data_IF_319535993934
#
_entry.id   IF_319535993934
#
_cell.length_a   1.000
_cell.length_b   1.000
_cell.length_c   1.000
_cell.angle_alpha   90.00
_cell.angle_beta   90.00
_cell.angle_gamma   90.00
#
_symmetry.space_group_name_H-M   'P 1'
#
loop_
_entity.id
_entity.type
_entity.pdbx_description
1 polymer ?
#
# COMPACT_ATOMS: atom_id res chain seq x y z
N UNK A 1 -67.43 -18.04 31.49
CA UNK A 1 -66.44 -18.63 30.34
C UNK A 1 -65.07 -17.31 29.88
N UNK A 2 -64.64 -17.01 30.74
CA UNK A 2 -63.53 -16.12 29.93
C UNK A 2 -62.70 -16.62 30.98
N UNK A 3 -60.74 -17.70 30.88
CA UNK A 3 -60.21 -17.80 31.65
C UNK A 3 -58.55 -16.60 31.37
N UNK A 4 -58.61 -16.10 32.29
CA UNK A 4 -57.48 -15.06 33.06
C UNK A 4 -56.28 -16.48 33.50
N UNK A 5 -55.41 -17.05 32.59
CA UNK A 5 -54.37 -17.40 32.83
C UNK A 5 -53.59 -16.72 32.87
N UNK A 6 -52.62 -17.54 34.39
CA UNK A 6 -51.55 -17.51 34.63
C UNK A 6 -50.48 -15.96 34.78
N UNK A 7 -50.23 -15.50 35.71
CA UNK A 7 -49.41 -14.63 35.96
C UNK A 7 -48.29 -14.80 36.58
N UNK A 8 -47.25 -15.02 35.85
CA UNK A 8 -45.83 -15.62 36.68
C UNK A 8 -45.43 -15.11 37.75
N UNK A 9 -44.06 -16.18 38.39
CA UNK A 9 -43.91 -15.58 39.55
C UNK A 9 -43.75 -14.33 39.84
N UNK A 10 -44.50 -13.69 40.49
CA UNK A 10 -44.03 -12.64 41.39
C UNK A 10 -42.95 -11.94 42.32
N UNK A 11 -41.97 -11.40 41.73
CA UNK A 11 -40.60 -11.31 42.35
C UNK A 11 -41.19 -10.86 44.12
N UNK A 12 -40.60 -11.72 44.75
CA UNK A 12 -40.29 -10.73 46.50
C UNK A 12 -39.16 -9.87 46.72
N UNK A 13 -40.62 -8.80 46.97
CA UNK A 13 -40.05 -7.41 47.86
C UNK A 13 -39.73 -7.27 49.09
N UNK A 14 -38.69 -7.59 49.70
CA UNK A 14 -38.35 -6.86 51.21
C UNK A 14 -38.21 -5.71 51.02
N UNK A 15 -38.62 -4.78 52.90
CA UNK A 15 -38.52 -3.75 52.49
C UNK A 15 -38.49 -4.04 53.90
N UNK A 16 -36.66 -2.70 54.28
CA UNK A 16 -36.50 -2.59 55.52
C UNK A 16 -36.84 -1.43 56.07
N UNK A 17 -36.99 -0.32 56.93
CA UNK A 17 -37.32 0.56 56.88
C UNK A 17 -36.08 1.65 57.28
N UNK A 18 -36.01 2.79 57.10
CA UNK A 18 -35.62 4.19 57.92
C UNK A 18 -34.37 5.08 57.05
N UNK A 19 -33.74 3.83 55.76
CA UNK A 19 -33.13 4.84 54.85
C UNK A 19 -33.52 3.72 53.72
N UNK A 20 -34.37 3.72 53.32
CA UNK A 20 -34.75 3.01 52.01
C UNK A 20 -34.11 2.40 51.11
N UNK A 21 -32.85 2.09 51.01
CA UNK A 21 -32.21 0.78 49.98
C UNK A 21 -32.93 -0.03 49.41
N UNK A 22 -33.55 -0.05 48.27
CA UNK A 22 -34.28 -0.61 47.50
C UNK A 22 -32.91 -1.85 46.52
N UNK A 23 -32.79 -2.79 46.75
CA UNK A 23 -31.94 -4.10 46.38
C UNK A 23 -32.93 -4.95 45.31
N UNK A 24 -32.51 -4.76 44.36
CA UNK A 24 -33.08 -5.65 43.07
C UNK A 24 -32.13 -6.67 42.81
N UNK A 25 -32.26 -8.54 42.98
CA UNK A 25 -31.61 -8.99 42.34
C UNK A 25 -32.03 -10.08 41.14
N UNK A 26 -31.80 -9.66 39.89
CA UNK A 26 -32.62 -10.67 38.80
C UNK A 26 -32.43 -11.86 38.97
N UNK A 27 -33.45 -12.32 38.07
CA UNK A 27 -33.26 -13.86 38.06
C UNK A 27 -32.54 -14.43 36.87
N UNK A 28 -31.70 -15.39 36.91
CA UNK A 28 -30.68 -16.26 35.28
C UNK A 28 -31.29 -15.96 34.65
N UNK A 29 -33.08 -16.34 34.55
CA UNK A 29 -33.65 -16.77 33.43
C UNK A 29 -33.94 -15.10 32.40
N UNK A 30 -33.69 -13.84 33.05
CA UNK A 30 -33.93 -13.05 32.21
C UNK A 30 -33.15 -12.71 31.02
N UNK A 31 -33.12 -13.06 29.95
CA UNK A 31 -32.82 -13.31 28.17
C UNK A 31 -32.91 -12.14 27.54
N UNK A 32 -31.71 -11.52 27.33
CA UNK A 32 -31.39 -10.43 26.60
C UNK A 32 -32.09 -9.35 26.19
N UNK A 33 -33.18 -9.47 26.17
CA UNK A 33 -34.17 -8.44 25.51
C UNK A 33 -34.16 -7.46 26.56
N UNK A 34 -33.70 -6.04 26.28
CA UNK A 34 -33.88 -4.86 27.36
C UNK A 34 -34.83 -4.35 28.11
N UNK A 35 -34.73 -4.52 29.34
CA UNK A 35 -35.64 -4.43 30.45
C UNK A 35 -35.56 -3.24 30.83
N UNK A 36 -36.55 -2.56 30.63
CA UNK A 36 -36.49 -1.00 31.11
C UNK A 36 -37.66 -1.08 32.58
N UNK A 37 -37.03 -0.78 33.11
CA UNK A 37 -37.78 -0.79 34.60
C UNK A 37 -38.08 0.68 34.62
N UNK A 38 -39.33 1.56 35.21
CA UNK A 38 -40.18 2.33 35.64
C UNK A 38 -40.04 2.28 36.72
N UNK A 39 -39.45 3.42 37.45
CA UNK A 39 -39.66 3.34 39.10
C UNK A 39 -40.71 4.89 39.09
N UNK A 40 -41.24 4.59 40.24
CA UNK A 40 -42.17 5.79 40.37
C UNK A 40 -41.90 6.02 42.22
N UNK A 41 -41.78 7.02 42.48
CA UNK A 41 -41.13 7.42 44.06
C UNK A 41 -42.70 7.99 44.48
N UNK A 42 -43.41 8.34 45.27
CA UNK A 42 -43.95 8.69 46.21
C UNK A 42 -43.97 9.59 47.34
N UNK A 43 -44.10 10.99 47.25
CA UNK A 43 -43.40 11.94 48.18
C UNK A 43 -43.93 11.99 49.46
N UNK A 44 -43.71 12.63 50.37
CA UNK A 44 -44.40 12.86 51.57
C UNK A 44 -45.29 13.24 52.09
N UNK A 45 -46.01 14.26 51.07
CA UNK A 45 -47.02 14.72 50.80
C UNK A 45 -47.98 14.35 50.06
N UNK A 46 -47.97 12.61 49.51
CA UNK A 46 -49.12 11.73 49.04
C UNK A 46 -48.78 11.98 47.53
N UNK A 47 -48.38 13.12 47.24
CA UNK A 47 -48.56 13.00 45.48
C UNK A 47 -47.17 11.94 44.71
N UNK A 48 -47.40 11.50 43.61
CA UNK A 48 -46.53 10.97 42.93
C UNK A 48 -45.04 11.72 41.99
N UNK A 49 -43.93 11.57 42.16
CA UNK A 49 -43.04 12.12 41.10
C UNK A 49 -42.98 11.57 39.95
N UNK A 50 -42.47 12.32 38.91
CA UNK A 50 -43.01 11.97 37.68
C UNK A 50 -42.13 10.33 37.19
N UNK A 51 -42.47 9.84 36.49
CA UNK A 51 -41.83 8.17 36.33
C UNK A 51 -40.56 8.39 35.86
N UNK A 52 -39.45 7.75 36.13
CA UNK A 52 -38.36 7.98 36.13
C UNK A 52 -37.94 6.51 34.96
N UNK A 53 -37.93 6.12 33.97
CA UNK A 53 -37.58 4.98 33.14
C UNK A 53 -35.76 5.05 33.11
N UNK A 54 -35.59 4.14 33.39
CA UNK A 54 -33.97 3.28 33.49
C UNK A 54 -34.07 2.26 32.87
N UNK A 55 -33.01 1.91 31.75
CA UNK A 55 -32.69 0.67 30.73
C UNK A 55 -31.49 0.67 31.21
N UNK A 56 -31.65 -1.04 31.66
CA UNK A 56 -30.33 -1.10 31.94
C UNK A 56 -29.89 -2.15 30.90
N UNK A 57 -28.67 -1.59 30.28
CA UNK A 57 -28.38 -3.14 29.48
C UNK A 57 -27.24 -4.15 29.89
N UNK A 58 -27.51 -5.60 29.83
CA UNK A 58 -26.62 -6.24 30.17
C UNK A 58 -25.74 -6.62 29.30
N UNK A 59 -24.58 -6.03 29.61
CA UNK A 59 -22.98 -6.52 29.24
C UNK A 59 -23.59 -7.72 29.06
N UNK A 60 -23.19 -8.33 27.96
CA UNK A 60 -22.79 -9.70 28.23
C UNK A 60 -21.50 -10.28 28.26
N UNK A 61 -21.32 -10.62 29.40
CA UNK A 61 -19.72 -11.13 29.42
C UNK A 61 -19.27 -12.31 28.68
N UNK A 62 -18.55 -11.95 27.79
CA UNK A 62 -18.64 -12.72 26.80
C UNK A 62 -17.50 -13.72 27.37
N UNK A 63 -17.13 -14.95 27.34
CA UNK A 63 -15.74 -15.52 28.00
C UNK A 63 -14.80 -14.90 27.14
N UNK A 64 -13.90 -14.20 27.12
CA UNK A 64 -13.15 -13.56 26.66
C UNK A 64 -11.57 -14.33 27.31
N UNK A 65 -10.95 -14.94 26.47
CA UNK A 65 -10.09 -15.73 26.77
C UNK A 65 -9.08 -14.57 27.83
N UNK A 66 -7.98 -14.57 28.69
CA UNK A 66 -7.41 -13.45 29.58
C UNK A 66 -6.39 -12.79 28.43
N UNK A 67 -5.90 -13.26 27.05
CA UNK A 67 -5.21 -12.95 26.28
C UNK A 67 -6.27 -11.40 25.20
N UNK A 68 -7.58 -11.94 25.31
CA UNK A 68 -8.02 -11.06 24.59
C UNK A 68 -8.64 -10.47 25.65
N UNK A 69 -8.76 -10.32 26.61
CA UNK A 69 -8.44 -9.32 27.35
C UNK A 69 -7.98 -8.40 27.74
N UNK A 70 -6.16 -8.91 27.34
CA UNK A 70 -5.26 -7.86 27.09
C UNK A 70 -5.68 -6.84 26.08
N UNK A 71 -5.41 -7.64 24.96
CA UNK A 71 -5.85 -7.26 23.25
C UNK A 71 -6.69 -6.05 23.74
N UNK A 72 -8.02 -6.50 23.87
CA UNK A 72 -9.20 -5.63 23.79
C UNK A 72 -8.75 -4.26 24.83
N UNK A 73 -8.35 -4.77 25.79
CA UNK A 73 -7.54 -2.90 26.64
C UNK A 73 -6.39 -2.66 25.82
N UNK A 74 -5.27 -3.10 25.13
CA UNK A 74 -4.74 -2.12 24.24
C UNK A 74 -5.26 -1.66 23.22
N UNK A 75 -5.87 -2.61 22.55
CA UNK A 75 -7.22 -1.64 21.61
C UNK A 75 -7.91 -0.59 22.16
N UNK A 76 -8.50 -0.64 23.57
CA UNK A 76 -9.14 0.38 23.82
C UNK A 76 -7.94 1.83 24.51
N UNK A 77 -6.79 1.41 24.99
CA UNK A 77 -6.21 2.12 25.14
C UNK A 77 -5.56 2.93 24.10
N UNK A 78 -5.02 2.24 22.63
CA UNK A 78 -4.89 3.04 21.60
C UNK A 78 -5.90 4.06 21.04
N UNK A 79 -7.59 3.74 21.25
CA UNK A 79 -8.51 4.03 20.77
C UNK A 79 -9.06 5.55 22.42
N UNK A 80 -7.82 5.40 23.51
CA UNK A 80 -8.68 6.22 24.62
C UNK A 80 -8.61 7.91 24.19
N UNK A 81 -9.32 8.51 24.76
CA UNK A 81 -9.44 9.63 24.51
C UNK A 81 -8.02 10.73 24.61
N UNK A 82 -7.42 10.03 25.41
CA UNK A 82 -5.58 10.78 25.43
C UNK A 82 -5.06 11.05 24.04
N UNK A 83 -5.50 9.37 23.07
CA UNK A 83 -4.86 9.38 22.13
C UNK A 83 -5.67 10.69 20.86
N UNK A 84 -6.59 11.26 21.22
CA UNK A 84 -7.31 12.47 21.06
C UNK A 84 -6.71 13.66 21.10
N UNK A 85 -6.50 13.66 22.11
CA UNK A 85 -5.34 15.10 21.93
C UNK A 85 -4.00 14.93 21.11
N UNK A 86 -3.53 14.02 20.84
CA UNK A 86 -2.45 13.87 19.85
C UNK A 86 -2.92 14.07 18.26
N UNK A 87 -4.27 14.41 18.23
CA UNK A 87 -4.51 14.32 16.69
C UNK A 87 -5.02 16.02 17.01
N UNK A 88 -5.42 16.89 17.77
CA UNK A 88 -5.61 18.37 18.18
C UNK A 88 -4.02 18.76 17.95
N UNK A 89 -3.05 18.29 18.79
CA UNK A 89 -1.87 19.01 18.15
C UNK A 89 -1.13 18.46 16.43
N UNK A 90 -1.97 18.17 15.86
CA UNK A 90 -1.26 18.28 14.22
C UNK A 90 -1.81 19.54 13.58
N UNK A 91 -0.87 20.42 13.05
CA UNK A 91 -1.04 21.33 12.42
C UNK A 91 -2.25 21.12 11.50
N UNK A 92 -2.39 22.05 11.07
CA UNK A 92 -4.08 22.20 10.29
C UNK A 92 -3.50 21.97 8.70
N UNK A 93 -2.23 22.26 8.27
CA UNK A 93 -1.47 21.99 7.35
C UNK A 93 -0.42 20.65 7.52
N UNK A 94 -0.37 20.16 6.72
CA UNK A 94 0.18 18.75 6.88
C UNK A 94 1.59 19.05 5.36
N UNK A 95 2.85 20.01 5.76
CA UNK A 95 3.50 19.77 5.03
C UNK A 95 5.16 18.73 5.28
N UNK A 96 5.45 18.49 4.06
CA UNK A 96 6.04 17.04 3.89
C UNK A 96 7.16 17.09 4.84
N UNK A 97 7.75 16.21 5.71
CA UNK A 97 8.42 16.23 7.01
C UNK A 97 7.87 16.50 8.20
N UNK A 98 6.79 17.68 8.38
CA UNK A 98 6.25 18.02 9.44
C UNK A 98 5.90 17.20 10.50
N UNK A 99 5.71 15.73 10.15
CA UNK A 99 5.16 15.23 11.21
C UNK A 99 5.99 14.35 12.16
N UNK A 100 7.20 14.11 11.37
CA UNK A 100 8.49 13.72 11.53
C UNK A 100 9.25 14.56 12.33
N UNK A 101 8.93 16.19 12.41
CA UNK A 101 9.63 16.45 13.09
C UNK A 101 8.40 16.99 14.36
N UNK A 102 7.67 16.64 14.43
CA UNK A 102 6.49 16.66 15.55
C UNK A 102 6.62 15.98 16.47
N UNK A 103 6.55 14.80 15.96
CA UNK A 103 7.14 13.52 16.42
C UNK A 103 8.62 13.82 17.41
N UNK A 104 9.16 13.54 16.53
CA UNK A 104 11.10 14.10 17.31
C UNK A 104 10.80 15.24 18.24
N UNK A 105 10.23 16.21 18.14
CA UNK A 105 9.86 17.31 19.45
C UNK A 105 9.52 16.70 20.57
N UNK A 106 8.52 15.62 19.97
CA UNK A 106 7.69 15.01 21.24
C UNK A 106 8.06 14.38 21.90
N UNK A 107 9.39 13.46 20.90
CA UNK A 107 10.00 12.09 21.73
C UNK A 107 11.25 13.09 22.38
N UNK A 108 11.11 14.18 22.11
CA UNK A 108 12.51 15.34 22.72
C UNK A 108 11.86 15.67 23.83
N UNK A 109 10.81 15.97 24.12
CA UNK A 109 9.67 16.38 25.13
C UNK A 109 9.44 15.43 26.64
N UNK A 110 9.71 14.08 25.71
CA UNK A 110 9.11 13.19 26.93
C UNK A 110 10.54 13.12 27.14
N UNK A 111 11.57 12.80 26.86
CA UNK A 111 13.21 12.84 27.21
C UNK A 111 13.10 13.75 28.53
N UNK A 112 13.17 15.28 27.82
CA UNK A 112 13.29 16.34 28.99
C UNK A 112 12.87 16.31 30.28
N UNK A 113 10.99 15.52 30.14
CA UNK A 113 10.11 15.14 31.85
C UNK A 113 10.47 14.06 32.24
N UNK A 114 11.45 13.42 31.78
CA UNK A 114 11.54 12.09 32.57
C UNK A 114 13.51 12.31 33.75
N UNK A 115 13.78 13.01 33.50
CA UNK A 115 15.07 13.69 34.43
C UNK A 115 15.39 14.67 35.59
N UNK A 116 14.84 14.64 36.54
CA UNK A 116 14.43 14.93 37.76
C UNK A 116 14.69 13.73 39.24
N UNK A 117 14.44 12.51 38.66
CA UNK A 117 14.62 11.70 39.91
C UNK A 117 16.60 10.97 39.86
N UNK A 118 16.95 10.60 40.42
CA UNK A 118 18.14 9.59 40.72
C UNK A 118 17.61 8.48 39.84
N UNK A 119 18.62 8.61 38.66
CA UNK A 119 18.81 6.85 37.74
C UNK A 119 18.66 5.70 38.67
N UNK A 120 17.63 5.22 38.59
CA UNK A 120 17.18 3.53 38.83
C UNK A 120 17.82 2.79 38.03
N UNK A 121 19.04 2.49 38.21
CA UNK A 121 19.66 1.20 36.87
C UNK A 121 18.68 0.29 36.43
N UNK A 122 17.91 0.80 35.25
CA UNK A 122 17.25 -0.45 34.86
C UNK A 122 18.35 -1.21 34.58
N UNK A 123 17.54 -2.24 35.10
CA UNK A 123 18.70 -4.32 34.53
C UNK A 123 17.89 -4.10 33.41
N UNK A 124 19.06 -4.49 32.42
CA UNK A 124 18.27 -4.58 30.82
C UNK A 124 17.51 -5.92 31.09
N UNK A 125 15.91 -5.50 30.55
CA UNK A 125 14.63 -6.42 30.16
C UNK A 125 15.18 -7.10 29.31
N UNK A 126 15.03 -8.78 29.40
CA UNK A 126 15.27 -9.85 28.34
C UNK A 126 14.63 -9.36 27.26
N UNK A 127 15.58 -8.82 25.86
CA UNK A 127 15.31 -9.11 25.04
C UNK A 127 14.35 -10.00 24.70
N UNK A 128 12.89 -10.66 24.64
CA UNK A 128 12.46 -11.27 23.90
C UNK A 128 12.09 -11.28 22.49
N UNK A 129 13.05 -10.78 21.77
CA UNK A 129 13.16 -10.93 20.19
C UNK A 129 14.42 -11.30 20.00
N UNK A 130 14.68 -12.37 20.37
CA UNK A 130 16.00 -13.15 20.34
C UNK A 130 15.31 -14.72 18.98
N UNK A 131 15.87 -13.97 17.97
CA UNK A 131 15.44 -14.68 16.46
C UNK A 131 16.41 -15.63 16.79
N UNK A 132 15.75 -16.91 16.53
CA UNK A 132 16.79 -18.26 16.37
C UNK A 132 17.38 -18.03 14.71
N UNK A 133 19.01 -17.85 15.35
CA UNK A 133 19.75 -18.15 14.11
C UNK A 133 19.16 -18.90 13.08
N UNK A 134 18.88 -18.10 11.96
CA UNK A 134 18.25 -18.99 10.45
C UNK A 134 19.91 -19.91 10.09
N UNK A 135 19.51 -20.95 10.05
CA UNK A 135 20.10 -22.63 9.59
C UNK A 135 20.70 -22.15 8.41
N UNK A 136 20.86 -21.06 8.01
CA UNK A 136 20.93 -21.14 6.17
C UNK A 136 22.19 -20.82 5.92
N UNK A 137 23.42 -20.43 6.69
CA UNK A 137 25.23 -20.19 6.26
C UNK A 137 25.38 -22.02 5.88
N UNK A 138 24.78 -22.72 5.27
CA UNK A 138 25.41 -23.96 4.43
C UNK A 138 26.09 -23.40 2.91
N UNK A 139 27.42 -24.06 3.01
CA UNK A 139 27.76 -23.41 1.26
C UNK A 139 27.14 -24.04 0.25
N UNK A 140 26.73 -23.49 -0.80
CA UNK A 140 25.94 -23.95 -1.71
C UNK A 140 26.35 -25.81 -2.48
N UNK A 141 25.12 -26.14 -2.79
CA UNK A 141 25.61 -27.43 -3.42
C UNK A 141 25.83 -27.66 -4.11
N UNK A 142 27.48 -28.50 -4.07
CA UNK A 142 27.98 -28.28 -5.74
C UNK A 142 27.52 -29.35 -6.39
N UNK A 143 27.57 -28.66 -7.78
CA UNK A 143 26.43 -29.71 -8.24
C UNK A 143 27.54 -30.75 -8.93
N UNK A 144 26.99 -31.77 -8.24
CA UNK A 144 27.49 -33.32 -8.53
C UNK A 144 27.41 -33.49 -10.10
N UNK A 145 28.86 -33.82 -10.39
CA UNK A 145 29.25 -34.12 -11.46
C UNK A 145 28.19 -35.52 -11.97
N UNK A 146 27.26 -36.10 -12.45
CA UNK A 146 26.37 -37.01 -13.08
C UNK A 146 27.68 -37.91 -14.03
N UNK A 147 27.95 -39.08 -13.11
CA UNK A 147 28.82 -40.19 -13.72
C UNK A 147 28.36 -40.77 -14.84
N UNK A 148 29.13 -40.28 -15.86
CA UNK A 148 29.38 -41.11 -17.46
C UNK A 148 29.02 -42.47 -17.31
N UNK A 149 27.81 -43.03 -17.45
CA UNK A 149 27.47 -44.28 -17.04
C UNK A 149 27.77 -44.49 -19.03
N UNK A 150 28.89 -45.53 -19.20
CA UNK A 150 29.17 -45.79 -20.57
C UNK A 150 28.41 -46.74 -20.77
N UNK A 151 27.16 -46.18 -22.04
CA UNK A 151 26.87 -46.77 -22.63
C UNK A 151 27.86 -47.46 -23.51
N UNK A 152 27.65 -48.72 -24.02
CA UNK A 152 27.75 -49.61 -25.09
C UNK A 152 27.52 -49.00 -26.22
N UNK A 153 28.67 -48.62 -27.42
CA UNK A 153 28.16 -48.61 -28.89
C UNK A 153 26.96 -49.52 -29.29
N UNK A 154 25.76 -49.48 -29.65
CA UNK A 154 24.99 -50.28 -30.49
C UNK A 154 25.75 -50.37 -32.14
N UNK A 155 26.61 -51.18 -32.27
CA UNK A 155 27.35 -51.81 -33.73
C UNK A 155 25.89 -52.36 -34.44
N UNK A 156 25.39 -51.66 -35.41
CA UNK A 156 25.09 -52.16 -36.49
C UNK A 156 25.64 -53.48 -37.38
N UNK A 157 25.46 -54.40 -36.79
CA UNK A 157 25.85 -56.06 -37.76
C UNK A 157 24.99 -55.87 -39.42
N UNK A 158 25.92 -55.55 -40.67
CA UNK A 158 25.68 -56.24 -41.56
C UNK A 158 25.79 -54.78 -42.29
N UNK A 159 26.41 -54.62 -43.40
CA UNK A 159 26.08 -53.79 -44.68
C UNK A 159 24.92 -54.42 -45.78
N UNK A 160 23.71 -53.89 -45.67
CA UNK A 160 23.29 -54.46 -46.78
C UNK A 160 23.43 -53.41 -47.77
N UNK A 161 23.60 -54.28 -49.34
CA UNK A 161 24.35 -53.68 -50.60
C UNK A 161 22.74 -52.33 -50.66
N UNK A 162 23.46 -51.16 -51.07
CA UNK A 162 22.69 -50.04 -51.62
C UNK A 162 21.65 -50.14 -52.88
N UNK A 163 20.55 -50.53 -52.07
CA UNK A 163 18.93 -50.62 -53.75
C UNK A 163 19.63 -49.44 -54.82
N UNK A 164 19.49 -50.07 -55.68
CA UNK A 164 19.25 -49.19 -57.09
C UNK A 164 18.88 -47.52 -57.07
N UNK A 165 18.06 -47.18 -56.19
CA UNK A 165 17.69 -45.93 -55.95
C UNK A 165 18.44 -44.81 -55.77
N UNK A 166 19.78 -45.21 -54.90
CA UNK A 166 20.39 -44.01 -54.44
C UNK A 166 21.13 -43.79 -55.87
N UNK A 167 21.25 -43.43 -56.73
CA UNK A 167 21.72 -43.23 -58.10
C UNK A 167 21.30 -41.86 -58.38
N UNK A 168 20.48 -41.32 -58.15
CA UNK A 168 19.82 -39.66 -58.04
C UNK A 168 20.77 -38.67 -57.09
N UNK A 169 21.71 -38.83 -56.40
CA UNK A 169 21.82 -38.03 -55.73
C UNK A 169 23.04 -36.82 -56.56
N UNK A 170 22.81 -35.37 -56.42
CA UNK A 170 23.16 -34.43 -57.17
C UNK A 170 24.17 -34.56 -56.88
N UNK A 171 25.27 -33.83 -57.87
CA UNK A 171 26.59 -33.73 -57.97
C UNK A 171 27.31 -32.63 -56.49
N UNK A 172 27.88 -33.32 -55.85
CA UNK A 172 28.65 -33.08 -54.72
C UNK A 172 28.83 -31.49 -54.56
N UNK A 173 29.39 -30.78 -55.68
CA UNK A 173 29.89 -29.70 -56.24
C UNK A 173 28.67 -28.80 -55.97
N UNK A 174 27.64 -28.62 -55.54
CA UNK A 174 26.23 -28.31 -55.49
C UNK A 174 25.45 -28.89 -54.51
N UNK A 175 25.86 -28.40 -53.12
CA UNK A 175 24.23 -29.16 -52.40
C UNK A 175 22.83 -28.96 -52.61
N UNK A 176 22.22 -29.01 -53.39
CA UNK A 176 20.78 -28.48 -53.32
C UNK A 176 19.63 -28.77 -52.41
N UNK A 177 20.24 -27.50 -51.60
CA UNK A 177 19.48 -27.46 -50.23
C UNK A 177 18.32 -27.39 -50.60
N UNK A 178 17.32 -28.50 -50.29
CA UNK A 178 15.77 -28.43 -50.24
C UNK A 178 15.50 -26.73 -50.22
N UNK A 179 14.64 -25.85 -50.50
CA UNK A 179 13.93 -24.87 -50.04
C UNK A 179 13.18 -25.08 -48.79
N UNK A 180 13.01 -26.61 -48.53
CA UNK A 180 12.19 -26.73 -47.01
C UNK A 180 13.15 -27.17 -46.19
N UNK A 181 14.73 -27.44 -46.63
CA UNK A 181 15.65 -27.70 -45.06
C UNK A 181 16.18 -26.62 -44.45
N UNK A 182 15.26 -25.95 -43.86
CA UNK A 182 15.74 -24.86 -42.98
C UNK A 182 15.82 -25.58 -41.47
N UNK A 183 16.15 -26.11 -40.58
CA UNK A 183 16.68 -26.56 -40.38
C UNK A 183 15.60 -27.14 -38.63
N UNK A 184 14.95 -28.06 -38.39
CA UNK A 184 13.31 -28.00 -37.78
C UNK A 184 13.74 -27.88 -36.56
N UNK A 185 15.05 -27.65 -35.98
CA UNK A 185 15.04 -26.84 -34.87
C UNK A 185 15.04 -25.01 -35.10
N UNK A 186 14.58 -24.59 -35.97
CA UNK A 186 14.24 -22.90 -36.20
C UNK A 186 12.83 -22.90 -36.80
N UNK A 187 11.99 -24.03 -37.07
CA UNK A 187 10.85 -24.11 -36.88
C UNK A 187 10.22 -24.09 -35.53
N UNK A 188 10.47 -24.74 -34.70
CA UNK A 188 10.50 -24.73 -33.79
C UNK A 188 10.55 -24.00 -32.24
N UNK A 189 11.73 -23.20 -33.07
CA UNK A 189 12.07 -21.89 -32.25
C UNK A 189 11.22 -20.55 -32.66
N UNK A 190 10.34 -20.43 -33.86
CA UNK A 190 9.22 -19.58 -34.06
C UNK A 190 7.96 -20.23 -33.88
N UNK A 191 8.11 -21.66 -33.85
CA UNK A 191 6.50 -21.65 -32.57
C UNK A 191 6.33 -21.48 -31.73
N UNK A 192 7.70 -21.21 -30.65
CA UNK A 192 7.63 -21.23 -29.39
C UNK A 192 7.11 -19.64 -29.73
N UNK A 193 7.69 -18.74 -30.15
CA UNK A 193 8.02 -17.28 -30.28
C UNK A 193 6.56 -16.72 -30.23
N UNK A 194 5.96 -17.30 -31.64
CA UNK A 194 4.43 -17.40 -32.18
C UNK A 194 3.17 -18.07 -30.86
N UNK A 195 3.80 -18.95 -29.97
CA UNK A 195 3.01 -19.38 -29.01
C UNK A 195 3.05 -18.58 -27.86
N UNK A 196 4.28 -17.92 -27.46
CA UNK A 196 4.25 -16.64 -26.62
C UNK A 196 3.77 -15.21 -26.90
N UNK A 197 3.76 -15.08 -28.13
CA UNK A 197 3.02 -13.83 -28.80
C UNK A 197 1.43 -13.64 -28.69
N UNK A 198 0.73 -15.40 -28.83
CA UNK A 198 -0.08 -15.68 -28.90
C UNK A 198 -1.04 -15.23 -26.93
N UNK A 199 -0.07 -15.85 -26.50
CA UNK A 199 0.21 -16.08 -24.90
C UNK A 199 -0.09 -14.51 -24.32
N UNK A 200 0.57 -13.51 -25.00
CA UNK A 200 0.65 -12.16 -24.25
C UNK A 200 0.05 -11.29 -24.87
N UNK A 201 -1.02 -11.83 -25.91
CA UNK A 201 -2.04 -11.03 -26.90
C UNK A 201 -3.19 -11.93 -26.19
N UNK A 202 -3.32 -12.93 -25.46
CA UNK A 202 -4.54 -13.42 -24.95
C UNK A 202 -4.85 -12.64 -23.52
N UNK A 203 -4.40 -11.46 -23.05
CA UNK A 203 -4.30 -10.82 -21.95
C UNK A 203 -6.00 -10.15 -22.74
N UNK A 204 -6.97 -10.48 -23.09
CA UNK A 204 -8.36 -10.38 -23.28
C UNK A 204 -9.16 -11.09 -23.36
N UNK A 205 -8.74 -12.55 -22.27
CA UNK A 205 -9.64 -13.44 -22.03
C UNK A 205 -10.35 -12.94 -20.73
N UNK A 206 -10.08 -12.18 -19.80
CA UNK A 206 -10.72 -11.20 -18.97
C UNK A 206 -12.33 -11.01 -19.25
N UNK A 207 -13.16 -10.50 -18.30
CA UNK A 207 -14.26 -9.75 -18.44
C UNK A 207 -13.74 -8.55 -19.53
N UNK A 208 -15.04 -8.61 -21.01
CA UNK A 208 -14.78 -8.06 -21.83
C UNK A 208 -14.55 -6.15 -21.31
N UNK A 209 -13.54 -6.06 -21.01
CA UNK A 209 -13.63 -4.24 -20.77
C UNK A 209 -13.36 -3.76 -22.49
N UNK A 210 -15.00 -3.05 -22.80
CA UNK A 210 -14.89 -2.52 -23.89
C UNK A 210 -13.79 -1.40 -23.96
N UNK A 211 -12.71 -1.40 -24.84
CA UNK A 211 -12.00 -0.44 -25.09
C UNK A 211 -13.02 1.00 -25.90
N UNK A 212 -13.22 1.54 -24.33
CA UNK A 212 -13.55 2.81 -25.31
C UNK A 212 -12.54 4.01 -24.81
N UNK A 213 -12.68 4.17 -26.22
CA UNK A 213 -11.95 5.75 -26.46
C UNK A 213 -12.16 6.08 -25.10
N UNK A 214 -10.65 6.07 -24.53
CA UNK A 214 -10.75 6.57 -23.16
C UNK A 214 -11.16 8.61 -23.43
N UNK A 215 -12.15 8.66 -23.04
CA UNK A 215 -12.32 10.35 -23.29
C UNK A 215 -11.41 11.21 -22.43
N UNK A 216 -10.13 11.72 -22.63
CA UNK A 216 -9.50 12.23 -21.79
C UNK A 216 -10.02 12.88 -20.79
N UNK A 217 -9.94 12.16 -19.38
CA UNK A 217 -11.10 12.85 -18.37
C UNK A 217 -10.70 14.34 -18.53
N UNK A 218 -11.68 15.18 -18.33
CA UNK A 218 -11.47 16.73 -18.80
C UNK A 218 -11.26 17.36 -17.28
N UNK A 219 -11.11 16.24 -15.97
CA UNK A 219 -10.66 16.73 -15.24
C UNK A 219 -9.39 16.91 -14.92
N UNK A 220 -8.53 16.26 -15.54
CA UNK A 220 -6.90 16.30 -15.85
C UNK A 220 -6.69 17.46 -16.24
N UNK A 221 -7.16 17.95 -16.92
CA UNK A 221 -7.20 18.95 -18.25
C UNK A 221 -6.94 20.79 -16.52
N UNK A 222 -7.70 20.66 -15.93
CA UNK A 222 -7.98 21.31 -14.54
C UNK A 222 -6.96 21.42 -13.78
N UNK A 223 -6.10 20.52 -13.58
CA UNK A 223 -4.91 20.16 -12.48
C UNK A 223 -3.65 20.49 -12.87
N UNK A 224 -3.46 20.33 -13.92
CA UNK A 224 -2.19 21.16 -14.91
C UNK A 224 -1.48 22.67 -13.99
N UNK A 225 -2.42 23.62 -14.17
CA UNK A 225 -2.07 24.79 -13.42
C UNK A 225 -1.72 24.60 -12.04
N UNK A 226 -2.57 24.02 -11.33
CA UNK A 226 -2.28 23.68 -10.22
C UNK A 226 -0.83 22.60 -9.90
N UNK A 227 -1.07 21.75 -10.26
CA UNK A 227 0.89 20.93 -10.65
C UNK A 227 1.67 22.15 -11.25
N UNK A 228 1.86 22.47 -12.38
CA UNK A 228 2.84 23.71 -12.57
C UNK A 228 3.16 24.80 -11.12
N UNK A 229 1.91 25.33 -10.71
CA UNK A 229 2.42 26.22 -9.59
C UNK A 229 3.20 25.53 -8.38
N UNK A 230 3.22 23.99 -8.17
CA UNK A 230 3.45 22.95 -7.14
C UNK A 230 4.91 22.67 -7.12
N UNK A 231 5.12 22.50 -8.77
CA UNK A 231 6.84 22.26 -9.47
C UNK A 231 7.10 23.71 -9.14
N UNK A 232 6.92 24.93 -9.53
CA UNK A 232 7.62 26.49 -8.94
C UNK A 232 7.75 26.44 -7.95
N UNK A 233 6.84 26.16 -6.84
CA UNK A 233 7.05 26.25 -5.27
C UNK A 233 8.34 25.28 -4.96
N UNK A 234 8.24 23.93 -5.56
CA UNK A 234 9.51 22.94 -5.07
C UNK A 234 10.51 23.41 -5.77
N UNK A 235 10.80 24.15 -6.69
CA UNK A 235 12.13 24.65 -7.68
C UNK A 235 12.62 25.77 -6.84
N UNK A 236 11.77 26.51 -7.03
CA UNK A 236 12.12 27.72 -6.36
C UNK A 236 12.94 27.58 -4.62
N UNK A 237 12.51 26.40 -4.00
CA UNK A 237 13.29 26.00 -3.01
C UNK A 237 14.40 25.93 -3.01
N UNK A 238 14.75 25.02 -3.66
CA UNK A 238 16.06 24.11 -4.30
C UNK A 238 17.02 25.17 -5.20
N UNK A 239 16.81 25.82 -5.85
CA UNK A 239 16.91 26.32 -7.27
C UNK A 239 16.68 28.42 -7.05
N UNK A 240 16.40 28.43 -6.21
CA UNK A 240 15.84 30.14 -5.58
C UNK A 240 16.62 31.16 -6.08
N UNK A 241 17.77 30.92 -6.56
CA UNK A 241 18.91 31.92 -7.14
C UNK A 241 19.11 31.90 -8.76
N UNK A 242 18.53 31.01 -9.16
CA UNK A 242 18.53 30.93 -10.54
C UNK A 242 16.99 31.38 -11.27
N UNK A 243 17.42 31.66 -12.42
CA UNK A 243 16.08 32.72 -13.02
C UNK A 243 15.16 31.51 -14.02
N UNK A 244 14.24 30.98 -13.09
CA UNK A 244 13.34 29.60 -14.05
C UNK A 244 12.16 30.34 -14.29
N UNK A 245 11.33 29.94 -15.34
CA UNK A 245 10.08 30.07 -15.84
C UNK A 245 9.44 28.71 -15.97
N UNK A 246 7.91 28.60 -15.74
CA UNK A 246 7.54 27.25 -15.17
C UNK A 246 5.66 27.69 -16.18
N UNK A 247 5.94 27.06 -17.01
CA UNK A 247 4.98 26.87 -18.15
C UNK A 247 3.85 26.02 -18.32
N UNK A 248 2.84 25.91 -18.16
CA UNK A 248 1.12 24.47 -18.50
C UNK A 248 1.38 24.65 -20.32
N UNK A 249 1.55 23.48 -20.58
CA UNK A 249 1.34 23.15 -22.37
C UNK A 249 0.45 22.59 -21.69
N UNK A 250 -0.98 23.03 -22.40
CA UNK A 250 -2.11 22.66 -22.77
C UNK A 250 -2.29 21.39 -23.64
N UNK A 251 -2.96 20.33 -23.13
CA UNK A 251 -2.88 19.14 -23.26
C UNK A 251 -1.47 18.17 -23.57
N UNK A 252 -0.26 19.19 -23.26
CA UNK A 252 0.94 17.56 -23.51
C UNK A 252 1.15 17.91 -21.72
N UNK A 253 1.70 18.83 -21.10
CA UNK A 253 1.60 19.02 -19.94
C UNK A 253 2.69 20.00 -19.38
N UNK A 254 3.83 19.75 -18.43
CA UNK A 254 4.58 21.17 -17.83
C UNK A 254 5.93 21.05 -18.22
N UNK A 255 6.11 22.57 -18.81
CA UNK A 255 7.46 22.71 -18.97
C UNK A 255 7.99 23.81 -18.00
N UNK A 256 9.42 23.17 -18.05
CA UNK A 256 10.63 24.39 -16.93
C UNK A 256 11.53 24.78 -17.91
N UNK A 257 11.96 25.86 -17.43
CA UNK A 257 12.73 26.91 -18.77
C UNK A 257 13.42 27.30 -17.65
N UNK A 258 14.80 27.21 -17.40
CA UNK A 258 16.09 27.66 -17.02
C UNK A 258 16.82 28.78 -17.60
N UNK A 259 17.48 29.81 -17.24
CA UNK A 259 18.32 30.41 -18.04
C UNK A 259 19.29 29.94 -17.65
N UNK A 260 20.30 29.92 -19.21
CA UNK A 260 21.66 29.45 -19.28
C UNK A 260 22.38 30.01 -18.27
N UNK A 261 22.74 31.13 -18.26
CA UNK A 261 23.34 32.15 -17.95
C UNK A 261 23.41 31.88 -16.15
N UNK A 262 22.56 31.87 -15.63
CA UNK A 262 22.35 31.55 -13.83
C UNK A 262 22.33 30.66 -13.48
N UNK A 263 22.40 29.55 -14.39
CA UNK A 263 22.64 27.58 -13.78
C UNK A 263 24.41 27.84 -14.05
N UNK A 264 25.06 27.60 -12.82
CA UNK A 264 26.38 27.19 -12.38
C UNK A 264 26.85 26.22 -13.23
N UNK A 265 25.87 24.95 -12.64
CA UNK A 265 26.14 23.52 -13.82
C UNK A 265 25.25 23.11 -14.18
N UNK A 266 24.92 23.12 -15.67
CA UNK A 266 24.05 22.52 -16.27
C UNK A 266 23.92 20.65 -16.10
N UNK A 267 25.22 20.56 -15.63
CA UNK A 267 25.20 18.54 -15.27
C UNK A 267 24.42 18.44 -13.85
N UNK A 268 24.27 19.02 -12.99
CA UNK A 268 23.68 19.50 -11.80
C UNK A 268 22.39 19.59 -12.03
N UNK A 269 22.07 20.68 -12.83
CA UNK A 269 20.31 20.48 -13.16
C UNK A 269 20.20 19.46 -13.66
N UNK A 270 20.58 19.01 -14.77
CA UNK A 270 20.47 17.51 -15.73
C UNK A 270 19.98 16.60 -14.22
N UNK A 271 20.79 16.68 -13.14
CA UNK A 271 21.02 15.36 -12.32
C UNK A 271 19.73 15.74 -11.39
N UNK A 272 19.60 16.89 -11.29
CA UNK A 272 18.51 17.41 -10.25
C UNK A 272 17.19 17.05 -10.92
N UNK A 273 17.00 17.23 -11.90
CA UNK A 273 15.85 16.90 -12.83
C UNK A 273 15.72 15.81 -12.96
N UNK A 274 16.77 14.67 -13.02
CA UNK A 274 16.01 13.49 -13.19
C UNK A 274 15.63 12.90 -11.76
N UNK A 275 16.53 13.14 -10.59
CA UNK A 275 15.90 12.84 -9.48
C UNK A 275 14.54 12.93 -9.09
N UNK A 276 14.10 14.72 -9.65
CA UNK A 276 12.53 15.15 -9.63
C UNK A 276 11.78 14.36 -10.51
N UNK A 277 12.12 14.10 -11.79
CA UNK A 277 11.11 12.85 -12.19
C UNK A 277 10.76 12.23 -11.53
N UNK A 278 11.40 11.38 -10.82
CA UNK A 278 11.81 10.09 -10.07
C UNK A 278 11.19 9.88 -8.73
N UNK A 279 11.13 11.03 -8.33
CA UNK A 279 10.72 11.03 -6.08
C UNK A 279 9.72 11.90 -6.45
N UNK A 280 9.51 13.46 -6.90
CA UNK A 280 8.99 13.84 -6.48
C UNK A 280 7.10 13.72 -6.43
N UNK A 281 6.63 14.07 -5.35
CA UNK A 281 5.07 13.54 -5.38
C UNK A 281 4.22 14.30 -6.51
N UNK A 282 4.82 15.56 -6.70
CA UNK A 282 3.76 16.37 -7.37
C UNK A 282 3.81 15.87 -9.35
N UNK A 283 5.51 15.49 -9.24
CA UNK A 283 5.11 14.25 -10.66
C UNK A 283 4.70 13.11 -10.76
N UNK A 284 4.84 12.50 -10.16
CA UNK A 284 4.29 11.17 -9.74
C UNK A 284 2.55 11.07 -9.45
N UNK A 285 2.57 12.35 -8.52
CA UNK A 285 0.67 12.24 -8.14
C UNK A 285 0.25 12.71 -9.64
N UNK A 286 0.85 13.33 -10.33
CA UNK A 286 0.01 13.86 -11.04
C UNK A 286 0.36 12.98 -12.68
N UNK A 287 0.97 11.72 -12.68
CA UNK A 287 1.26 10.74 -13.41
C UNK A 287 2.23 11.33 -14.85
N UNK A 288 2.94 12.17 -14.33
CA UNK A 288 3.75 12.81 -15.29
C UNK A 288 5.24 12.26 -15.76
N UNK A 289 5.26 12.16 -16.74
CA UNK A 289 6.64 11.72 -17.43
C UNK A 289 7.52 12.61 -18.23
N UNK A 290 8.68 12.12 -17.68
CA UNK A 290 9.67 13.07 -18.30
C UNK A 290 9.68 12.43 -19.93
N UNK A 291 9.82 13.69 -20.91
CA UNK A 291 9.88 13.69 -22.13
C UNK A 291 10.93 13.24 -22.61
N UNK A 292 11.29 12.22 -23.09
CA UNK A 292 12.67 12.12 -24.06
C UNK A 292 13.11 12.86 -24.86
N UNK A 293 12.26 13.07 -25.88
CA UNK A 293 12.59 14.21 -27.30
C UNK A 293 13.30 15.71 -26.66
N UNK A 294 12.38 15.91 -25.64
CA UNK A 294 12.58 17.48 -25.08
C UNK A 294 13.28 17.54 -23.90
N UNK A 295 14.14 16.59 -23.69
CA UNK A 295 15.25 16.96 -21.96
C UNK A 295 15.87 17.41 -22.23
N UNK A 296 16.72 18.40 -21.72
CA UNK A 296 17.57 18.89 -21.53
C UNK A 296 17.72 20.04 -23.15
N UNK A 297 16.86 20.45 -23.71
CA UNK A 297 17.16 21.28 -24.90
C UNK A 297 17.48 22.55 -24.71
N UNK A 298 18.36 22.88 -25.56
CA UNK A 298 18.51 24.25 -25.17
C UNK A 298 17.88 25.18 -26.25
N UNK A 299 16.83 26.43 -25.63
CA UNK A 299 16.00 27.11 -27.18
C UNK A 299 16.31 28.71 -26.60
N UNK A 300 16.64 28.69 -27.75
CA UNK A 300 16.79 30.21 -27.62
C UNK A 300 15.43 31.34 -27.98
N UNK A 301 15.49 32.09 -26.74
CA UNK A 301 14.05 32.88 -26.50
C UNK A 301 14.42 34.36 -25.92
N UNK A 302 14.48 35.33 -27.19
CA UNK A 302 14.79 36.67 -27.19
C UNK A 302 16.02 36.94 -27.09
N UNK A 303 17.08 36.17 -27.51
CA UNK A 303 18.35 36.44 -27.69
C UNK A 303 19.06 35.93 -26.04
N UNK A 304 18.18 35.28 -25.04
CA UNK A 304 19.21 34.42 -24.06
C UNK A 304 18.22 32.71 -24.51
N UNK A 305 19.57 32.63 -23.74
CA UNK A 305 19.83 30.88 -24.19
C UNK A 305 19.07 30.36 -22.71
N UNK A 306 18.32 29.24 -23.01
CA UNK A 306 17.27 28.44 -22.07
C UNK A 306 17.42 27.24 -22.38
N UNK A 307 17.57 26.33 -20.97
CA UNK A 307 17.31 24.90 -21.51
C UNK A 307 16.07 24.44 -20.49
N UNK A 308 15.20 23.73 -21.18
CA UNK A 308 14.07 23.45 -21.28
C UNK A 308 14.00 22.06 -20.91
N UNK A 309 12.91 21.35 -19.82
CA UNK A 309 12.80 20.22 -19.56
C UNK A 309 11.14 20.38 -19.65
N UNK A 310 10.87 19.20 -20.41
CA UNK A 310 9.00 18.91 -20.42
C UNK A 310 8.41 17.36 -19.74
N UNK A 311 7.60 17.78 -19.31
CA UNK A 311 7.11 16.44 -18.20
C UNK A 311 5.83 16.61 -18.91
N UNK A 312 5.58 15.42 -19.37
CA UNK A 312 4.00 15.27 -20.63
C UNK A 312 3.25 13.89 -19.62
N UNK A 313 1.85 14.31 -19.58
CA UNK A 313 0.38 14.12 -18.48
C UNK A 313 0.57 12.66 -19.42
#
# INVERSE_FOLDING_TARGET
MSMWSDLGPRPSLSSSSASGSFAYTPSDSLNSSASAVTLKARAAGGGWRGPSRKTFSSEQKSNQSPEELVENLRIKQSFSATSFNSMRSLPSDLKNGEVSRVMKEKLQKIRSTKYDGPLKKFSPLPSQFSYPPHAFNGPPPTISSRSSKKLKPFLPSNPTRPLKHEQLMPDPANPQTYPYSSSPYDEAHRYWQDQKLLENRKILHGEFRSSGVEKVDSSKITYLPTQAKLMYSRVKGDWGECNFEVGAIFGEGVELMFQADTVDSSEALFNYMEVMAETDGVVLGGKMKRDKENWAVREERGGQDWICFKFLC
#
